data_IF_339513083120
#
_entry.id   IF_339513083120
#
_cell.length_a   1.000
_cell.length_b   1.000
_cell.length_c   1.000
_cell.angle_alpha   90.00
_cell.angle_beta   90.00
_cell.angle_gamma   90.00
#
_symmetry.space_group_name_H-M   'P 1'
#
loop_
_entity.id
_entity.type
_entity.pdbx_description
1 polymer ?
#
# COMPACT_ATOMS: atom_id res chain seq x y z
N UNK A 1 57.54 54.64 7.13
CA UNK A 1 57.14 52.94 7.37
C UNK A 1 56.71 52.78 8.23
N UNK A 2 55.29 52.71 8.49
CA UNK A 2 54.12 51.57 8.00
C UNK A 2 54.47 50.54 9.13
N UNK A 3 53.51 50.39 9.80
CA UNK A 3 51.62 50.55 9.98
C UNK A 3 51.53 50.15 11.33
N UNK A 4 50.30 50.64 11.79
CA UNK A 4 49.49 50.09 12.88
C UNK A 4 48.05 49.35 12.45
N UNK A 5 48.37 48.25 12.88
CA UNK A 5 46.82 47.00 12.72
C UNK A 5 45.55 47.76 12.69
N UNK A 6 44.43 48.17 11.98
CA UNK A 6 43.23 48.27 12.32
C UNK A 6 42.65 47.10 12.59
N UNK A 7 42.28 47.04 14.01
CA UNK A 7 40.96 45.88 14.46
C UNK A 7 39.59 46.16 13.60
N UNK A 8 39.41 45.75 12.84
CA UNK A 8 38.01 45.72 12.16
C UNK A 8 36.86 44.91 13.05
N UNK A 9 36.49 45.21 14.31
CA UNK A 9 35.09 44.14 14.97
C UNK A 9 34.23 44.80 13.61
N UNK A 10 33.92 43.23 13.55
CA UNK A 10 32.87 43.26 12.34
C UNK A 10 31.47 43.13 14.28
N UNK A 11 30.84 43.09 13.80
CA UNK A 11 29.31 43.02 14.84
C UNK A 11 28.98 42.15 13.29
N UNK A 12 29.08 40.82 13.84
CA UNK A 12 28.01 39.93 13.77
C UNK A 12 26.74 39.96 13.99
N UNK A 13 25.29 40.50 13.55
CA UNK A 13 24.49 41.02 13.26
C UNK A 13 23.49 39.52 13.25
N UNK A 14 23.29 38.79 14.89
CA UNK A 14 22.44 37.70 14.81
C UNK A 14 21.11 37.72 14.34
N UNK A 15 20.66 37.76 12.94
CA UNK A 15 19.57 37.66 12.42
C UNK A 15 18.84 36.32 12.77
N UNK A 16 18.08 36.53 14.18
CA UNK A 16 17.20 35.38 14.62
C UNK A 16 16.14 35.36 13.37
N UNK A 17 16.20 34.17 12.69
CA UNK A 17 16.00 33.49 11.92
C UNK A 17 14.14 33.53 12.79
N UNK A 18 12.99 33.81 13.05
CA UNK A 18 11.88 33.68 13.15
C UNK A 18 11.21 32.38 12.62
N UNK A 19 11.74 31.51 13.23
CA UNK A 19 10.78 30.31 12.27
C UNK A 19 9.33 30.34 13.05
N UNK A 20 8.55 30.68 12.02
CA UNK A 20 7.13 30.96 11.87
C UNK A 20 6.82 29.31 12.00
N UNK A 21 6.15 29.13 13.03
CA UNK A 21 5.60 27.80 13.08
C UNK A 21 4.95 27.34 11.50
N UNK A 22 5.70 26.41 10.98
CA UNK A 22 5.28 25.63 9.70
C UNK A 22 3.98 25.10 9.78
N UNK A 23 3.08 24.83 9.22
CA UNK A 23 1.87 23.66 9.54
C UNK A 23 2.48 22.23 9.42
N UNK A 24 2.40 21.97 9.70
CA UNK A 24 2.96 20.17 10.26
C UNK A 24 2.69 19.99 8.90
N UNK A 25 3.72 18.91 8.40
CA UNK A 25 3.31 18.47 7.15
C UNK A 25 2.73 17.73 7.11
N UNK A 26 1.52 17.61 6.03
CA UNK A 26 0.80 16.51 5.63
C UNK A 26 1.22 15.08 4.77
N UNK A 27 0.62 13.86 5.42
CA UNK A 27 0.46 12.49 4.75
C UNK A 27 -0.31 12.30 4.11
N UNK A 28 -0.82 12.42 3.17
CA UNK A 28 -1.83 11.67 1.94
C UNK A 28 -2.38 10.06 2.66
N UNK A 29 -3.71 9.52 3.28
CA UNK A 29 -3.77 8.76 2.94
C UNK A 29 -3.89 8.15 2.03
N UNK A 30 -4.35 7.02 1.64
CA UNK A 30 -4.51 6.24 0.27
C UNK A 30 -5.90 6.29 -0.14
N UNK A 31 -5.72 6.80 -1.50
CA UNK A 31 -6.82 7.06 -2.10
C UNK A 31 -6.99 6.55 -3.83
N UNK A 32 -8.23 6.88 -3.90
CA UNK A 32 -8.46 6.00 -5.64
C UNK A 32 -7.63 6.27 -6.53
N UNK A 33 -7.24 5.39 -7.52
CA UNK A 33 -5.76 5.16 -8.31
C UNK A 33 -6.42 6.46 -8.75
N UNK A 34 -5.68 7.60 -8.71
CA UNK A 34 -5.75 8.80 -10.24
C UNK A 34 -4.95 9.23 -10.78
N UNK A 35 -3.66 8.85 -10.17
CA UNK A 35 -2.36 8.67 -11.09
C UNK A 35 -1.68 7.49 -11.19
N UNK A 36 -0.51 8.26 -11.97
CA UNK A 36 0.30 6.80 -13.04
C UNK A 36 -0.79 5.31 -13.35
N UNK A 37 -1.49 5.81 -13.66
CA UNK A 37 -2.55 4.90 -14.45
C UNK A 37 -1.73 3.58 -15.07
N UNK A 38 -1.43 2.22 -15.00
CA UNK A 38 -1.25 1.67 -16.03
C UNK A 38 -2.14 1.06 -17.40
N UNK A 39 -1.28 1.08 -18.18
CA UNK A 39 -2.05 0.87 -19.83
C UNK A 39 -2.12 -0.93 -19.79
N UNK A 40 -2.85 -1.53 -20.04
CA UNK A 40 -3.10 -3.18 -20.34
C UNK A 40 -2.34 -3.32 -21.81
N UNK A 41 -1.25 -4.38 -21.90
CA UNK A 41 -0.51 -4.35 -22.79
C UNK A 41 1.00 -4.28 -23.12
N UNK A 42 0.69 -2.65 -21.95
CA UNK A 42 2.01 -2.29 -22.08
C UNK A 42 2.60 -2.40 -20.69
N UNK A 43 2.28 -1.70 -19.85
CA UNK A 43 2.22 -2.13 -18.44
C UNK A 43 2.33 -3.11 -17.53
N UNK A 44 0.97 -3.69 -18.09
CA UNK A 44 0.64 -5.54 -17.43
C UNK A 44 0.04 -5.97 -19.00
N UNK A 45 -0.24 -7.26 -18.53
CA UNK A 45 -1.31 -8.13 -18.91
C UNK A 45 -1.83 -8.60 -18.42
N UNK A 46 -2.72 -9.50 -19.03
CA UNK A 46 -3.72 -10.34 -18.39
C UNK A 46 -4.02 -11.72 -19.30
N UNK A 47 -3.75 -12.52 -18.10
CA UNK A 47 -3.86 -14.46 -19.03
C UNK A 47 -4.68 -14.94 -17.73
N UNK A 48 -5.46 -16.15 -18.57
CA UNK A 48 -6.44 -17.13 -17.80
C UNK A 48 -5.25 -17.60 -16.59
N UNK A 49 -5.56 -17.82 -15.46
CA UNK A 49 -4.90 -18.54 -14.03
C UNK A 49 -6.14 -19.87 -14.11
N UNK A 50 -5.78 -21.04 -14.34
CA UNK A 50 -6.28 -22.47 -13.42
C UNK A 50 -5.84 -22.77 -12.12
N UNK A 51 -6.60 -21.86 -10.84
CA UNK A 51 -6.05 -22.35 -9.67
C UNK A 51 -6.07 -23.39 -9.04
N UNK A 52 -5.56 -24.41 -8.60
CA UNK A 52 -5.24 -25.55 -7.54
C UNK A 52 -5.58 -25.69 -6.28
N UNK A 53 -6.34 -26.37 -5.81
CA UNK A 53 -6.15 -26.82 -4.05
C UNK A 53 -5.24 -27.28 -3.49
N UNK A 54 -4.65 -27.43 -2.08
CA UNK A 54 -3.79 -27.60 -1.53
C UNK A 54 -3.05 -29.22 -1.83
N UNK A 55 -4.19 -29.84 -2.39
CA UNK A 55 -4.22 -31.64 -2.51
C UNK A 55 -4.14 -31.58 -3.97
N UNK A 56 -4.06 -30.65 -4.85
CA UNK A 56 -3.41 -30.42 -6.51
C UNK A 56 -4.77 -30.66 -7.30
N UNK A 57 -6.12 -30.48 -6.73
CA UNK A 57 -7.13 -30.89 -7.36
C UNK A 57 -7.56 -29.23 -8.35
N UNK A 58 -8.09 -29.27 -9.24
CA UNK A 58 -8.54 -27.97 -9.99
C UNK A 58 -9.78 -27.66 -9.32
N UNK A 59 -9.91 -26.21 -9.45
CA UNK A 59 -10.45 -25.16 -9.22
C UNK A 59 -11.52 -24.67 -10.18
N UNK A 60 -12.05 -25.50 -10.94
CA UNK A 60 -12.51 -24.44 -12.38
C UNK A 60 -13.86 -23.87 -11.85
N UNK A 61 -14.23 -23.69 -10.94
CA UNK A 61 -15.66 -22.76 -10.74
C UNK A 61 -14.85 -21.09 -10.27
N UNK A 62 -13.89 -21.20 -10.20
CA UNK A 62 -13.42 -19.41 -9.57
C UNK A 62 -12.67 -19.06 -10.97
N UNK A 63 -13.24 -17.85 -10.94
CA UNK A 63 -12.64 -16.86 -12.02
C UNK A 63 -11.51 -16.03 -11.24
N UNK A 64 -10.15 -16.73 -11.94
CA UNK A 64 -8.94 -15.98 -11.62
C UNK A 64 -8.30 -15.76 -12.90
N UNK A 65 -7.41 -15.17 -12.50
CA UNK A 65 -6.23 -14.49 -13.66
C UNK A 65 -5.05 -13.85 -13.40
N UNK A 66 -4.46 -14.45 -13.95
CA UNK A 66 -2.60 -13.36 -13.50
C UNK A 66 -2.96 -11.88 -14.47
N UNK A 67 -2.12 -11.15 -13.70
CA UNK A 67 -1.72 -10.22 -13.91
C UNK A 67 0.08 -10.12 -13.77
N UNK A 68 0.31 -10.34 -15.62
CA UNK A 68 1.91 -10.11 -15.46
C UNK A 68 2.61 -8.80 -15.76
N UNK A 69 3.73 -8.52 -14.88
CA UNK A 69 4.51 -7.26 -15.00
C UNK A 69 5.65 -7.51 -15.93
N UNK A 70 6.26 -6.26 -15.87
CA UNK A 70 7.38 -6.68 -16.27
C UNK A 70 8.59 -6.70 -15.46
N UNK A 71 9.71 -7.29 -15.81
CA UNK A 71 10.73 -7.37 -14.45
C UNK A 71 11.51 -6.03 -15.03
N UNK A 72 12.67 -5.85 -14.21
CA UNK A 72 13.83 -5.27 -14.19
C UNK A 72 14.17 -5.20 -15.54
N UNK A 73 14.36 -6.10 -16.56
CA UNK A 73 14.65 -6.67 -18.02
C UNK A 73 14.04 -5.63 -19.02
N UNK A 74 12.41 -5.78 -18.78
CA UNK A 74 11.47 -5.39 -19.63
C UNK A 74 10.62 -6.52 -20.01
N UNK A 75 11.31 -7.94 -19.67
CA UNK A 75 10.47 -8.94 -19.96
C UNK A 75 9.59 -9.39 -19.26
N UNK A 76 8.58 -9.92 -19.82
CA UNK A 76 7.66 -10.47 -19.11
C UNK A 76 7.33 -11.31 -17.67
N UNK A 77 7.05 -11.07 -16.92
CA UNK A 77 7.00 -12.24 -15.63
C UNK A 77 5.94 -12.86 -15.85
N UNK A 78 6.24 -14.16 -16.51
CA UNK A 78 5.37 -15.43 -16.98
C UNK A 78 5.40 -16.31 -16.23
N UNK A 79 3.89 -16.59 -15.83
CA UNK A 79 3.93 -17.77 -14.30
C UNK A 79 2.98 -18.88 -15.24
N UNK A 80 3.58 -20.07 -15.53
CA UNK A 80 2.43 -21.08 -15.75
C UNK A 80 1.56 -21.87 -14.87
N UNK A 81 0.37 -22.17 -14.98
CA UNK A 81 -0.29 -22.30 -14.66
C UNK A 81 -0.02 -23.67 -13.79
N UNK A 82 1.28 -24.51 -14.00
CA UNK A 82 1.15 -25.58 -13.09
C UNK A 82 2.76 -24.98 -11.65
N UNK A 83 3.12 -23.84 -12.31
CA UNK A 83 4.04 -22.98 -11.25
C UNK A 83 2.99 -22.07 -10.26
N UNK A 84 1.61 -22.42 -10.70
CA UNK A 84 0.71 -21.64 -9.56
C UNK A 84 0.96 -21.58 -8.31
N UNK A 85 1.21 -21.07 -6.88
CA UNK A 85 0.55 -21.67 -5.79
C UNK A 85 -0.66 -22.47 -5.62
N UNK A 86 -0.65 -22.98 -4.37
CA UNK A 86 -2.21 -23.59 -4.46
C UNK A 86 -2.76 -22.14 -3.71
N UNK A 87 -4.32 -22.21 -4.47
CA UNK A 87 -4.84 -21.27 -3.74
C UNK A 87 -5.87 -21.94 -2.75
N UNK A 88 -5.83 -20.97 -1.68
CA UNK A 88 -6.54 -21.61 -0.19
C UNK A 88 -8.09 -20.69 -0.35
N UNK A 89 -9.04 -21.34 -0.95
CA UNK A 89 -9.74 -20.53 -1.05
C UNK A 89 -10.77 -20.62 0.46
N UNK A 90 -10.38 -19.84 1.01
CA UNK A 90 -10.83 -19.62 2.80
C UNK A 90 -12.26 -19.00 2.70
N UNK A 91 -12.94 -18.25 1.52
CA UNK A 91 -14.04 -17.44 1.15
C UNK A 91 -15.34 -18.28 1.63
N UNK A 92 -16.08 -17.62 2.46
CA UNK A 92 -17.35 -18.13 2.81
C UNK A 92 -18.61 -18.78 1.59
N UNK A 93 -19.13 -20.05 1.78
CA UNK A 93 -19.65 -19.66 0.06
C UNK A 93 -20.44 -18.89 -0.33
N UNK A 94 -21.42 -17.69 0.59
CA UNK A 94 -22.10 -16.81 -0.11
C UNK A 94 -21.10 -15.71 -0.31
N UNK A 95 -20.06 -16.10 -0.35
CA UNK A 95 -18.99 -14.30 -1.17
C UNK A 95 -18.04 -14.82 -2.43
N UNK A 96 -18.02 -16.02 -2.59
CA UNK A 96 -17.25 -16.77 -3.29
C UNK A 96 -18.05 -16.53 -5.12
N UNK A 97 -18.96 -16.04 -5.25
CA UNK A 97 -19.68 -15.61 -6.10
C UNK A 97 -19.15 -13.72 -6.76
N UNK A 98 -19.26 -13.71 -5.24
CA UNK A 98 -19.09 -12.11 -4.85
C UNK A 98 -17.47 -11.63 -4.88
N UNK A 99 -16.31 -12.30 -5.51
CA UNK A 99 -15.04 -11.93 -5.72
C UNK A 99 -14.74 -12.33 -7.18
N UNK A 100 -13.92 -12.34 -7.60
CA UNK A 100 -12.79 -12.58 -8.90
C UNK A 100 -11.15 -13.09 -8.01
N UNK A 101 -10.38 -13.87 -8.54
CA UNK A 101 -8.90 -14.09 -7.98
C UNK A 101 -8.03 -13.73 -9.03
N UNK A 102 -6.94 -12.99 -8.58
CA UNK A 102 -5.76 -12.57 -9.34
C UNK A 102 -4.67 -13.17 -8.92
N UNK A 103 -3.26 -13.28 -9.59
CA UNK A 103 -2.33 -13.45 -9.04
C UNK A 103 -1.43 -13.05 -9.44
N UNK A 104 -0.40 -12.38 -9.18
CA UNK A 104 0.53 -11.81 -9.58
C UNK A 104 2.22 -12.28 -8.81
N UNK A 105 2.95 -12.47 -9.18
CA UNK A 105 4.61 -12.68 -8.61
C UNK A 105 4.96 -11.71 -7.70
N UNK A 106 5.10 -10.67 -7.46
CA UNK A 106 5.08 -9.92 -6.34
C UNK A 106 4.03 -9.82 -5.25
N UNK A 107 2.73 -10.30 -5.52
CA UNK A 107 1.84 -10.23 -4.75
C UNK A 107 0.81 -11.51 -4.09
N UNK A 108 1.36 -12.81 -5.04
CA UNK A 108 0.43 -14.24 -4.79
C UNK A 108 -0.51 -14.01 -4.91
N UNK A 109 -1.77 -14.60 -4.22
CA UNK A 109 -3.28 -14.71 -4.59
C UNK A 109 -3.76 -13.58 -3.75
N UNK A 110 -4.57 -12.65 -4.97
CA UNK A 110 -5.49 -11.52 -4.27
C UNK A 110 -7.16 -11.63 -4.17
N UNK A 111 -7.97 -11.60 -3.35
CA UNK A 111 -9.00 -11.71 -3.75
C UNK A 111 -9.76 -10.27 -4.04
N UNK A 112 -10.24 -10.21 -4.93
CA UNK A 112 -10.70 -8.78 -5.43
C UNK A 112 -12.12 -8.67 -6.01
N UNK A 113 -12.82 -8.02 -5.04
CA UNK A 113 -14.46 -7.58 -5.57
C UNK A 113 -14.94 -8.06 -6.88
N UNK A 114 -16.24 -9.10 -7.12
CA UNK A 114 -16.60 -9.31 -8.80
C UNK A 114 -16.68 -8.08 -9.71
N UNK A 115 -15.82 -8.49 -10.84
CA UNK A 115 -15.86 -7.79 -11.90
C UNK A 115 -14.70 -6.26 -11.66
N UNK A 116 -13.91 -5.88 -10.83
CA UNK A 116 -13.41 -4.86 -10.24
C UNK A 116 -12.19 -5.16 -11.18
N UNK A 117 -11.39 -3.82 -12.02
CA UNK A 117 -10.24 -4.10 -13.02
C UNK A 117 -8.94 -3.50 -12.34
N UNK A 118 -7.84 -4.28 -12.90
CA UNK A 118 -6.71 -3.45 -12.98
C UNK A 118 -6.87 -2.17 -13.38
N UNK A 119 -6.24 -0.94 -12.56
CA UNK A 119 -6.13 0.36 -12.91
C UNK A 119 -5.18 1.07 -12.54
N UNK A 120 -3.82 0.16 -12.04
CA UNK A 120 -2.38 0.30 -11.47
C UNK A 120 -1.94 -0.54 -11.17
N UNK A 121 -0.63 -1.30 -11.56
CA UNK A 121 -0.01 -2.59 -11.02
C UNK A 121 1.38 -2.38 -12.00
N UNK A 122 2.39 -1.87 -10.85
CA UNK A 122 3.78 -1.58 -10.61
C UNK A 122 4.30 -2.39 -9.57
N UNK A 123 5.45 -2.75 -10.23
CA UNK A 123 6.50 -3.24 -9.30
C UNK A 123 7.70 -2.18 -9.35
N UNK A 124 8.44 -1.84 -8.50
CA UNK A 124 9.66 -0.73 -8.47
C UNK A 124 10.90 -1.96 -8.44
N UNK A 125 12.15 -1.95 -9.04
CA UNK A 125 13.20 -2.08 -8.65
C UNK A 125 13.54 -2.72 -7.48
N UNK A 126 13.17 -2.08 -6.42
CA UNK A 126 13.45 -2.25 -5.06
C UNK A 126 12.13 -3.01 -4.06
N UNK A 127 11.14 -3.72 -5.58
CA UNK A 127 10.03 -4.81 -5.12
C UNK A 127 9.02 -4.04 -4.99
N UNK A 128 8.95 -2.31 -4.58
CA UNK A 128 7.77 -1.24 -4.29
C UNK A 128 6.72 -1.94 -5.06
N UNK A 129 5.65 -2.69 -4.57
CA UNK A 129 4.96 -3.16 -5.08
C UNK A 129 3.45 -2.21 -5.05
N UNK A 130 2.60 -2.09 -5.80
CA UNK A 130 1.42 -1.30 -5.65
C UNK A 130 0.11 -2.14 -7.11
N UNK A 131 -1.04 -2.75 -6.27
CA UNK A 131 -1.90 -2.98 -7.49
C UNK A 131 -2.72 -2.61 -6.63
N UNK A 132 -3.76 -1.72 -7.41
CA UNK A 132 -4.94 -0.64 -7.50
C UNK A 132 -6.37 -1.66 -8.46
N UNK A 133 -7.16 -1.58 -8.23
CA UNK A 133 -8.74 -2.00 -8.85
C UNK A 133 -10.09 -1.15 -8.69
N UNK A 134 -10.47 -0.95 -9.17
CA UNK A 134 -11.43 -0.04 -9.37
C UNK A 134 -12.55 -0.40 -9.88
N UNK A 135 -14.05 -0.30 -9.40
CA UNK A 135 -15.50 -0.73 -9.65
C UNK A 135 -15.69 -0.70 -11.37
N UNK A 136 -16.64 -1.64 -11.90
CA UNK A 136 -16.93 -1.23 -13.44
C UNK A 136 -17.59 -0.17 -13.59
N UNK A 137 -18.18 0.40 -12.46
CA UNK A 137 -18.94 2.15 -13.05
C UNK A 137 -17.67 2.99 -12.38
N UNK A 138 -16.44 2.47 -12.10
CA UNK A 138 -15.64 3.50 -12.47
C UNK A 138 -15.31 3.53 -10.42
N UNK A 139 -13.69 5.07 -10.11
CA UNK A 139 -13.28 4.59 -9.14
C UNK A 139 -13.94 5.35 -7.74
N UNK A 140 -15.20 5.86 -8.40
CA UNK A 140 -16.59 7.12 -7.41
C UNK A 140 -17.93 5.64 -7.00
N UNK A 141 -17.68 4.68 -7.37
CA UNK A 141 -17.99 3.97 -7.40
C UNK A 141 -17.60 2.41 -6.44
N UNK A 142 -16.30 2.42 -6.34
CA UNK A 142 -15.50 1.95 -5.58
C UNK A 142 -14.09 1.78 -6.39
N UNK A 143 -13.06 1.45 -5.16
CA UNK A 143 -11.78 1.06 -5.59
C UNK A 143 -11.10 0.40 -4.26
N UNK A 144 -10.27 -0.61 -4.73
CA UNK A 144 -9.21 -1.35 -3.93
C UNK A 144 -7.69 -1.19 -4.06
N UNK A 145 -6.65 -0.92 -3.20
CA UNK A 145 -5.68 -0.87 -3.34
C UNK A 145 -4.39 -1.99 -2.22
N UNK A 146 -4.00 -2.34 -2.85
CA UNK A 146 -2.54 -3.06 -1.93
C UNK A 146 -1.70 -3.01 -2.46
N UNK A 147 -0.42 -2.57 -1.53
CA UNK A 147 0.60 -1.77 -1.62
C UNK A 147 1.97 -2.85 -0.58
N UNK A 148 2.86 -2.23 -0.84
CA UNK A 148 4.02 -3.08 -0.01
C UNK A 148 5.16 -2.98 -0.50
N UNK A 149 6.23 -2.81 0.70
CA UNK A 149 6.94 -1.77 0.57
C UNK A 149 8.04 -2.85 1.15
N UNK A 150 9.22 -3.65 0.39
CA UNK A 150 9.80 -4.76 1.19
C UNK A 150 11.31 -4.11 1.57
N UNK A 151 11.64 -3.18 1.06
CA UNK A 151 13.36 -2.64 1.05
C UNK A 151 13.68 -1.57 1.14
N UNK A 152 12.96 -0.41 0.46
CA UNK A 152 13.38 0.74 0.71
C UNK A 152 13.10 1.71 2.23
N UNK A 153 13.75 1.56 2.96
CA UNK A 153 13.42 1.67 5.05
C UNK A 153 12.90 3.30 4.46
N UNK A 154 13.15 4.45 3.76
CA UNK A 154 12.74 5.53 3.40
C UNK A 154 10.71 5.58 3.62
N UNK A 155 10.69 4.72 2.23
CA UNK A 155 9.71 4.31 1.94
C UNK A 155 8.56 3.56 2.71
N UNK A 156 8.88 2.45 3.61
CA UNK A 156 8.56 1.73 4.71
C UNK A 156 7.92 2.89 5.72
N UNK A 157 8.87 3.89 6.27
CA UNK A 157 8.87 4.88 7.51
C UNK A 157 8.14 6.28 6.97
N UNK A 158 7.69 6.39 5.67
CA UNK A 158 7.12 7.43 4.66
C UNK A 158 5.65 6.63 4.59
N UNK A 159 5.28 5.74 4.63
CA UNK A 159 4.19 5.06 4.40
C UNK A 159 3.32 4.63 5.77
N UNK A 160 4.41 4.93 6.88
CA UNK A 160 4.49 3.73 8.51
C UNK A 160 3.63 5.61 9.14
N UNK A 161 4.49 6.83 9.17
CA UNK A 161 4.27 7.49 9.62
C UNK A 161 2.61 8.29 9.79
N UNK A 162 2.47 9.06 11.42
CA UNK A 162 1.39 9.08 11.82
C UNK A 162 0.30 8.38 12.10
N UNK A 163 0.85 6.89 11.58
CA UNK A 163 -0.28 5.76 12.03
C UNK A 163 0.96 4.58 12.97
N UNK A 164 1.72 4.31 13.08
CA UNK A 164 2.83 3.94 13.73
C UNK A 164 3.70 4.57 14.74
N UNK A 165 3.81 4.86 16.03
CA UNK A 165 4.93 5.09 16.56
C UNK A 165 6.32 5.42 16.57
N UNK A 166 6.88 6.08 16.16
CA UNK A 166 7.98 6.15 16.23
C UNK A 166 8.84 5.88 14.75
N UNK A 167 7.46 5.22 14.00
CA UNK A 167 8.06 5.59 12.30
C UNK A 167 8.47 7.11 11.93
N UNK A 168 7.85 8.16 12.24
CA UNK A 168 8.26 9.25 11.93
C UNK A 168 9.78 9.45 12.33
N UNK A 169 10.36 9.41 13.37
CA UNK A 169 11.44 9.98 14.14
C UNK A 169 12.59 9.04 13.00
N UNK A 170 11.96 7.44 13.04
CA UNK A 170 13.04 6.46 11.80
C UNK A 170 13.03 7.16 10.64
N UNK A 171 12.12 8.10 10.04
CA UNK A 171 12.37 8.44 8.66
C UNK A 171 13.22 9.85 8.87
N UNK A 172 12.96 10.47 9.92
CA UNK A 172 13.95 11.74 10.03
C UNK A 172 14.74 11.12 10.37
N UNK A 173 15.53 10.32 11.42
CA UNK A 173 16.83 9.62 11.45
C UNK A 173 17.48 9.26 10.19
N UNK A 174 16.77 8.51 9.50
CA UNK A 174 17.65 8.18 8.71
C UNK A 174 17.40 9.25 6.95
N UNK A 175 17.03 10.22 6.83
CA UNK A 175 17.00 11.57 6.22
C UNK A 175 18.28 12.89 6.78
N UNK A 176 18.34 12.55 7.95
CA UNK A 176 19.19 13.54 8.40
C UNK A 176 18.38 14.56 9.14
N UNK A 177 17.10 14.66 9.60
CA UNK A 177 16.18 15.65 9.34
C UNK A 177 15.40 15.90 10.33
N UNK A 178 14.46 16.79 11.21
CA UNK A 178 14.13 17.13 11.72
C UNK A 178 12.87 18.00 12.01
N UNK A 179 11.74 17.22 11.33
CA UNK A 179 10.64 17.62 10.79
C UNK A 179 9.78 17.28 12.21
N UNK A 180 8.35 18.18 12.28
CA UNK A 180 7.19 18.16 12.53
C UNK A 180 6.48 16.39 12.17
N UNK A 181 6.39 16.38 13.61
CA UNK A 181 5.38 15.07 12.72
C UNK A 181 4.16 15.29 12.45
N UNK A 182 4.02 14.54 10.59
CA UNK A 182 2.61 14.80 9.76
C UNK A 182 1.42 14.28 10.37
N UNK A 183 0.69 15.14 10.06
CA UNK A 183 -1.05 15.50 10.05
C UNK A 183 -1.29 14.25 8.94
N UNK A 184 -1.75 13.19 9.13
CA UNK A 184 -2.78 12.72 8.28
C UNK A 184 -3.76 13.14 7.40
N UNK A 185 -3.33 12.80 6.11
CA UNK A 185 -4.64 14.06 5.56
C UNK A 185 -5.62 12.85 4.49
N UNK A 186 -6.78 12.44 4.24
CA UNK A 186 -7.70 13.42 5.55
C UNK A 186 -7.26 12.72 6.85
N UNK A 187 -8.18 13.19 7.73
CA UNK A 187 -7.92 12.99 9.19
C UNK A 187 -8.84 11.84 9.21
N UNK A 188 -8.16 10.55 10.06
CA UNK A 188 -9.33 9.62 10.22
C UNK A 188 -10.08 9.30 11.25
N UNK A 189 -11.73 8.98 10.58
CA UNK A 189 -12.80 8.86 11.51
C UNK A 189 -12.09 7.77 12.68
N UNK A 190 -11.57 6.88 12.19
CA UNK A 190 -10.89 5.91 12.86
C UNK A 190 -9.56 5.39 12.66
N UNK A 191 -8.52 5.38 13.61
CA UNK A 191 -7.56 4.91 13.86
C UNK A 191 -7.57 4.05 14.84
N UNK A 192 -7.18 2.61 14.93
CA UNK A 192 -6.76 1.61 16.27
C UNK A 192 -5.76 0.47 15.67
N UNK A 193 -4.55 0.57 16.68
CA UNK A 193 -3.37 -0.35 17.04
C UNK A 193 -4.69 -1.69 17.36
N UNK A 194 -4.03 -2.46 16.65
CA UNK A 194 -4.69 -3.67 17.26
C UNK A 194 -3.29 -4.26 17.64
N UNK A 195 -2.51 -4.12 17.06
CA UNK A 195 -1.25 -4.54 17.92
C UNK A 195 -0.14 -3.99 17.59
N UNK A 196 1.25 -4.21 18.01
CA UNK A 196 2.49 -3.35 17.58
C UNK A 196 2.74 -3.05 16.09
N UNK A 197 2.64 -4.09 15.23
CA UNK A 197 2.37 -4.03 14.06
C UNK A 197 1.26 -3.53 13.18
N UNK A 198 0.56 -3.60 13.61
CA UNK A 198 -1.13 -3.84 12.67
C UNK A 198 -1.99 -2.64 13.23
N UNK A 199 -2.89 -1.95 12.20
CA UNK A 199 -3.41 -0.83 12.50
C UNK A 199 -4.19 -0.45 11.93
N UNK A 200 -5.61 -0.49 12.03
CA UNK A 200 -6.68 0.01 10.99
C UNK A 200 -7.32 1.25 10.98
N UNK A 201 -7.68 1.86 9.89
CA UNK A 201 -8.03 2.51 9.95
C UNK A 201 -9.47 3.16 9.34
N UNK A 202 -10.43 3.90 9.14
CA UNK A 202 -11.36 4.49 8.25
C UNK A 202 -11.36 5.90 8.06
N UNK A 203 -11.89 6.18 7.10
CA UNK A 203 -11.67 7.72 6.68
C UNK A 203 -12.68 7.69 5.18
N UNK A 204 -12.82 8.60 4.73
CA UNK A 204 -13.81 9.50 3.76
C UNK A 204 -12.86 10.52 2.75
N UNK A 205 -13.01 10.69 1.71
CA UNK A 205 -12.33 11.12 0.25
C UNK A 205 -13.47 11.60 -0.19
N UNK A 206 -13.25 12.84 -1.00
CA UNK A 206 -14.06 13.54 -1.68
C UNK A 206 -14.71 12.04 -3.16
N UNK A 207 -15.93 12.13 -3.41
CA UNK A 207 -16.19 11.32 -4.39
C UNK A 207 -15.94 9.90 -4.38
N UNK A 208 -15.62 9.10 -3.07
CA UNK A 208 -15.64 7.98 -2.93
C UNK A 208 -16.60 7.40 -2.01
N UNK A 209 -16.96 5.98 -1.32
CA UNK A 209 -17.27 5.61 -0.76
C UNK A 209 -16.16 5.16 0.49
N UNK A 210 -16.80 5.33 1.68
CA UNK A 210 -16.16 4.98 3.13
C UNK A 210 -14.89 4.02 2.74
N UNK A 211 -13.62 4.63 2.81
CA UNK A 211 -12.42 3.81 3.09
C UNK A 211 -11.95 2.91 4.10
N UNK A 212 -12.25 2.02 3.94
CA UNK A 212 -11.41 0.69 5.02
C UNK A 212 -10.05 0.66 4.84
N UNK A 213 -9.32 0.56 5.41
CA UNK A 213 -7.97 -0.01 5.31
C UNK A 213 -7.09 -0.64 6.85
N UNK A 214 -6.50 -1.63 6.27
CA UNK A 214 -5.44 -2.27 7.35
C UNK A 214 -3.68 -1.95 6.84
N UNK A 215 -3.24 -1.67 7.93
CA UNK A 215 -1.69 -1.61 7.74
C UNK A 215 -0.79 -2.62 8.15
N UNK A 216 -0.10 -2.78 7.74
CA UNK A 216 1.25 -3.61 9.25
C UNK A 216 2.71 -3.03 8.93
N UNK A 217 3.38 -2.59 9.43
CA UNK A 217 4.33 -2.64 9.63
C UNK A 217 5.28 -3.20 10.46
N UNK A 218 5.79 -4.27 9.81
CA UNK A 218 6.99 -5.05 10.62
C UNK A 218 8.31 -4.76 10.86
N UNK A 219 9.09 -5.23 12.01
CA UNK A 219 10.41 -4.70 12.16
C UNK A 219 10.96 -5.43 13.18
N UNK A 220 10.63 -6.92 12.79
CA UNK A 220 11.34 -8.06 13.48
C UNK A 220 12.47 -8.85 13.26
N UNK A 221 12.88 -8.28 11.68
CA UNK A 221 13.16 -9.09 10.90
C UNK A 221 13.72 -8.19 9.50
N UNK A 222 13.30 -8.03 8.63
CA UNK A 222 14.07 -7.26 7.76
C UNK A 222 12.71 -6.62 7.37
N UNK A 223 12.63 -5.13 7.50
CA UNK A 223 11.49 -4.47 7.51
C UNK A 223 10.36 -4.25 6.24
N UNK A 224 9.22 -4.15 6.86
CA UNK A 224 8.44 -3.98 5.43
C UNK A 224 7.55 -3.35 5.75
N UNK A 225 6.03 -2.25 5.12
CA UNK A 225 5.27 -1.86 5.45
C UNK A 225 4.14 -2.52 4.15
N UNK A 226 2.93 -2.88 4.51
CA UNK A 226 2.17 -3.30 3.55
C UNK A 226 0.80 -2.86 4.15
N UNK A 227 -0.16 -2.67 2.85
CA UNK A 227 -1.29 -2.48 3.15
C UNK A 227 -2.42 -2.57 2.32
N UNK A 228 -3.39 -2.92 3.37
CA UNK A 228 -4.91 -2.96 1.92
C UNK A 228 -5.53 -2.07 2.39
N UNK A 229 -6.27 -0.89 1.36
CA UNK A 229 -7.24 -0.05 1.36
C UNK A 229 -8.41 -0.76 0.35
N UNK A 230 -9.52 -0.04 0.74
CA UNK A 230 -10.80 -0.69 0.13
C UNK A 230 -11.65 0.63 0.31
N UNK A 231 -12.17 0.88 -0.36
CA UNK A 231 -13.12 2.11 -1.27
C UNK A 231 -14.70 1.07 -1.17
N UNK A 232 -15.67 0.53 -0.76
CA UNK A 232 -17.03 0.14 -1.06
C UNK A 232 -17.78 0.73 -1.06
N UNK A 233 -19.14 0.72 -1.40
CA UNK A 233 -20.30 1.20 -0.81
C UNK A 233 -20.92 0.07 0.15
N UNK A 234 -22.31 0.28 0.61
CA UNK A 234 -22.66 -0.57 1.81
C UNK A 234 -23.20 -2.10 1.31
N UNK A 235 -23.72 -1.71 -0.17
CA UNK A 235 -24.16 -3.42 -0.51
C UNK A 235 -22.63 -4.40 -0.60
N UNK A 236 -21.54 -3.86 -0.62
CA UNK A 236 -20.66 -4.78 -0.83
C UNK A 236 -19.94 -4.74 0.86
N UNK A 237 -20.40 -4.14 1.94
CA UNK A 237 -19.49 -4.31 3.09
C UNK A 237 -19.30 -5.35 3.64
N UNK A 238 -19.87 -6.84 3.33
CA UNK A 238 -19.05 -8.27 3.55
C UNK A 238 -18.15 -8.61 2.92
N UNK A 239 -17.87 -8.37 1.50
CA UNK A 239 -16.92 -8.46 0.61
C UNK A 239 -15.64 -7.85 1.48
N UNK A 240 -15.80 -6.49 1.31
CA UNK A 240 -14.45 -5.43 2.55
C UNK A 240 -14.22 -5.75 3.69
N UNK A 241 -14.91 -6.37 4.33
CA UNK A 241 -15.36 -6.91 5.60
C UNK A 241 -14.29 -8.08 5.55
N UNK A 242 -14.62 -9.17 4.44
CA UNK A 242 -14.10 -10.38 4.66
C UNK A 242 -12.25 -10.11 4.00
N UNK A 243 -12.51 -9.42 2.84
CA UNK A 243 -11.46 -8.98 2.33
C UNK A 243 -9.91 -8.48 3.33
N UNK A 244 -10.72 -7.84 4.12
CA UNK A 244 -9.80 -6.87 4.89
C UNK A 244 -9.49 -8.04 6.23
N UNK A 245 -10.18 -9.08 7.00
CA UNK A 245 -10.10 -9.78 7.40
C UNK A 245 -8.97 -10.95 7.23
N UNK A 246 -8.88 -11.50 5.73
CA UNK A 246 -8.32 -12.03 5.32
C UNK A 246 -6.45 -11.49 5.15
N UNK A 247 -6.65 -10.23 4.70
CA UNK A 247 -5.49 -9.67 4.76
C UNK A 247 -4.80 -9.32 6.18
N UNK A 248 -5.65 -9.63 7.16
CA UNK A 248 -5.09 -9.60 8.50
C UNK A 248 -4.65 -11.32 8.86
N UNK A 249 -5.18 -11.93 8.42
CA UNK A 249 -5.45 -12.97 8.61
C UNK A 249 -3.88 -13.71 8.55
N UNK A 250 -3.86 -13.11 6.53
CA UNK A 250 -2.38 -13.50 6.14
C UNK A 250 -1.26 -12.71 6.85
N UNK A 251 -1.13 -11.78 6.84
CA UNK A 251 -0.29 -11.20 7.14
C UNK A 251 -0.04 -9.79 8.32
N UNK A 252 -0.70 -10.07 9.19
CA UNK A 252 -1.04 -9.05 10.65
C UNK A 252 -0.52 -10.25 11.50
N UNK A 253 -0.02 -9.08 12.49
CA UNK A 253 0.60 -9.31 13.63
C UNK A 253 2.38 -9.52 13.23
N UNK A 254 3.68 -9.72 14.25
CA UNK A 254 4.71 -9.16 14.33
C UNK A 254 5.37 -10.62 13.68
N UNK A 255 6.10 -10.59 12.99
CA UNK A 255 7.56 -12.28 12.35
C UNK A 255 6.33 -13.15 12.12
N UNK A 256 5.33 -12.60 11.43
CA UNK A 256 4.54 -13.10 9.98
C UNK A 256 5.06 -12.99 8.50
N UNK A 257 6.03 -13.95 7.76
CA UNK A 257 6.69 -13.93 6.96
C UNK A 257 6.07 -13.57 5.81
#
# INVERSE_FOLDING_TARGET
MNFPLRLCAVLLSSLAVVATAGDAPHRALTGPPSHYLSVAGKDYRLAPAHPRDAAGHALDAIRATRIEVKDGEGDWETVQDNELPALAIAAPPELRDKLDWFYANAIGWLAVPRGWKPQRTAVGVDGNTVFSFVAPEGAEAGWMSWELFPACLGCIYEAAQGVFPGAHKQLDTLMETSTPEPVLEPKPDQLQRLDRCTARLAYRLPKSPPVRALMVLDQTGDPFFRELAIAAPASSAAVADFLLASFKDAHGGCGKP
#
